data_IF_826174116053
#
_entry.id   IF_826174116053
#
_cell.length_a   1.000
_cell.length_b   1.000
_cell.length_c   1.000
_cell.angle_alpha   90.00
_cell.angle_beta   90.00
_cell.angle_gamma   90.00
#
_symmetry.space_group_name_H-M   'P 1'
#
loop_
_entity.id
_entity.type
_entity.pdbx_description
1 polymer ?
#
# COMPACT_ATOMS: atom_id res chain seq x y z
N UNK A 1 10.47 -5.97 -11.27
CA UNK A 1 11.19 -5.13 -10.27
C UNK A 1 11.00 -4.09 -10.41
N UNK A 2 11.66 -2.97 -9.89
CA UNK A 2 11.45 -1.47 -10.20
C UNK A 2 12.49 -0.90 -10.12
N UNK A 3 13.17 -0.40 -11.34
CA UNK A 3 14.07 0.28 -11.73
C UNK A 3 14.42 1.81 -11.92
N UNK A 4 14.87 2.42 -10.83
CA UNK A 4 14.11 4.22 -11.04
C UNK A 4 16.37 4.48 -11.12
N UNK A 5 16.63 5.39 -12.74
CA UNK A 5 17.73 5.50 -12.92
C UNK A 5 17.37 7.34 -13.10
N UNK A 6 18.44 7.96 -12.42
CA UNK A 6 18.63 9.59 -12.23
C UNK A 6 17.30 10.17 -12.24
N UNK A 7 16.18 9.66 -11.40
CA UNK A 7 15.02 10.54 -11.28
C UNK A 7 15.45 11.59 -10.60
N UNK A 8 15.02 12.97 -11.88
CA UNK A 8 15.30 13.90 -11.38
C UNK A 8 14.04 14.66 -11.73
N UNK A 9 13.24 15.40 -10.16
CA UNK A 9 12.51 16.09 -10.05
C UNK A 9 12.55 17.88 -9.19
N UNK A 10 12.13 18.63 -10.09
CA UNK A 10 12.41 20.10 -9.10
C UNK A 10 11.11 20.73 -8.77
N UNK A 11 11.42 21.59 -7.57
CA UNK A 11 10.08 22.44 -7.32
C UNK A 11 10.73 23.19 -6.84
N UNK A 12 10.29 24.37 -6.74
CA UNK A 12 10.67 25.85 -6.33
C UNK A 12 11.47 25.54 -5.03
N UNK A 13 11.44 24.98 -4.01
CA UNK A 13 12.62 24.99 -2.82
C UNK A 13 12.73 23.56 -2.55
N UNK A 14 12.32 22.72 -3.98
CA UNK A 14 13.08 21.42 -3.85
C UNK A 14 13.59 20.63 -4.46
N UNK A 15 14.57 20.17 -4.76
CA UNK A 15 14.84 19.20 -5.95
C UNK A 15 15.44 18.05 -5.31
N UNK A 16 14.86 16.84 -5.95
CA UNK A 16 15.42 15.82 -6.05
C UNK A 16 16.25 15.13 -7.23
N UNK A 17 16.88 14.07 -6.83
CA UNK A 17 18.24 13.25 -7.67
C UNK A 17 18.00 11.82 -6.95
N UNK A 18 17.78 10.78 -7.55
CA UNK A 18 17.65 9.87 -6.49
C UNK A 18 17.97 8.32 -7.79
N UNK A 19 18.75 7.47 -8.36
CA UNK A 19 18.89 6.45 -8.37
C UNK A 19 18.48 5.21 -7.49
N UNK A 20 17.88 4.60 -7.76
CA UNK A 20 17.32 2.97 -6.88
C UNK A 20 17.03 1.68 -7.47
N UNK A 21 17.20 0.47 -7.40
CA UNK A 21 16.40 -0.84 -7.47
C UNK A 21 15.81 -1.56 -6.51
N UNK A 22 14.17 -1.71 -7.03
CA UNK A 22 13.79 -2.63 -5.85
C UNK A 22 13.62 -4.06 -6.68
N UNK A 23 14.47 -4.86 -6.24
CA UNK A 23 14.53 -6.44 -6.98
C UNK A 23 13.14 -7.11 -6.53
N UNK A 24 12.69 -8.06 -7.01
CA UNK A 24 11.58 -8.92 -7.20
C UNK A 24 11.78 -9.73 -6.07
N UNK A 25 10.73 -10.04 -5.23
CA UNK A 25 10.72 -11.22 -4.34
C UNK A 25 11.42 -10.16 -3.01
N UNK A 26 11.71 -9.31 -2.74
CA UNK A 26 12.28 -8.56 -1.71
C UNK A 26 11.55 -7.22 -1.32
N UNK A 27 11.67 -7.06 0.08
CA UNK A 27 11.15 -5.83 0.75
C UNK A 27 12.31 -5.38 0.41
N UNK A 28 12.10 -3.22 -0.02
CA UNK A 28 12.75 -2.50 -0.06
C UNK A 28 12.69 -1.43 1.12
N UNK A 29 13.58 -0.95 1.94
CA UNK A 29 13.15 0.21 2.80
C UNK A 29 13.52 1.49 2.10
N UNK A 30 12.95 2.57 2.45
CA UNK A 30 13.15 3.73 1.69
C UNK A 30 13.43 4.86 2.91
N UNK A 31 14.88 4.72 3.50
CA UNK A 31 15.03 5.50 4.63
C UNK A 31 15.27 6.91 4.50
N UNK A 32 14.79 8.06 4.77
CA UNK A 32 15.19 9.66 4.64
C UNK A 32 14.49 10.27 5.23
N UNK A 33 15.26 11.66 5.75
CA UNK A 33 14.60 12.79 6.41
C UNK A 33 13.41 13.14 5.96
N UNK A 34 12.17 13.64 6.97
CA UNK A 34 11.34 14.06 6.41
C UNK A 34 11.50 15.19 5.22
N UNK A 35 10.65 15.07 4.25
CA UNK A 35 10.55 16.21 3.29
C UNK A 35 11.90 15.77 1.95
N UNK A 36 12.54 15.17 2.20
CA UNK A 36 13.69 14.57 1.20
C UNK A 36 13.09 13.90 -0.04
N UNK A 37 11.82 13.77 -0.20
CA UNK A 37 11.53 13.59 -1.51
C UNK A 37 10.92 11.52 -1.52
N UNK A 38 10.52 11.56 -0.77
CA UNK A 38 10.16 9.89 -0.22
C UNK A 38 8.87 9.89 -1.50
N UNK A 39 8.13 10.55 -0.98
CA UNK A 39 6.58 10.53 -1.36
C UNK A 39 6.56 10.88 -3.47
N UNK A 40 7.70 11.66 -3.37
CA UNK A 40 8.09 12.03 -4.91
C UNK A 40 8.10 10.79 -5.22
N UNK A 41 9.05 10.12 -5.39
CA UNK A 41 9.43 8.77 -5.62
C UNK A 41 8.93 7.84 -5.80
N UNK A 42 8.05 7.84 -4.98
CA UNK A 42 6.98 6.47 -4.55
C UNK A 42 5.86 7.01 -6.05
N UNK A 43 5.05 8.34 -5.77
CA UNK A 43 4.50 8.96 -6.68
C UNK A 43 4.72 8.91 -8.29
N UNK A 44 6.60 9.13 -8.44
CA UNK A 44 6.96 8.72 -9.72
C UNK A 44 6.95 7.30 -10.23
N UNK A 45 6.90 6.52 -9.49
CA UNK A 45 6.97 4.63 -9.59
C UNK A 45 5.77 4.61 -9.95
N UNK A 46 4.39 5.30 -9.63
CA UNK A 46 3.35 5.25 -9.64
C UNK A 46 2.90 5.64 -10.95
N UNK A 47 3.36 6.63 -11.63
CA UNK A 47 3.36 7.51 -12.77
C UNK A 47 2.24 8.57 -12.51
N UNK A 48 2.67 8.92 -11.11
CA UNK A 48 1.62 10.28 -11.10
C UNK A 48 1.85 11.44 -10.69
N UNK A 49 3.59 11.05 -10.74
CA UNK A 49 4.36 12.45 -10.77
C UNK A 49 4.69 12.24 -12.50
N UNK A 50 5.08 13.00 -13.78
CA UNK A 50 6.05 13.18 -13.97
C UNK A 50 7.47 13.53 -14.03
N UNK A 51 8.80 12.74 -14.51
CA UNK A 51 10.14 13.39 -13.70
C UNK A 51 10.52 14.40 -15.03
N UNK A 52 11.10 15.25 -14.29
CA UNK A 52 12.31 16.32 -15.49
C UNK A 52 13.05 16.09 -16.28
N UNK A 53 13.67 14.42 -15.13
CA UNK A 53 14.86 13.71 -15.83
C UNK A 53 14.94 12.39 -15.67
N UNK A 54 15.77 11.85 -16.18
CA UNK A 54 16.01 10.16 -15.73
C UNK A 54 15.15 9.46 -16.51
N UNK A 55 14.58 8.10 -15.87
CA UNK A 55 13.46 7.08 -15.98
C UNK A 55 13.29 6.10 -15.05
N UNK A 56 12.19 5.27 -14.97
CA UNK A 56 11.47 5.00 -14.10
C UNK A 56 10.57 3.98 -14.92
N UNK A 57 11.05 2.47 -14.49
CA UNK A 57 10.45 0.88 -15.04
C UNK A 57 9.61 0.76 -14.08
N UNK A 58 8.39 0.03 -14.19
CA UNK A 58 7.98 -0.98 -13.32
C UNK A 58 7.66 -2.11 -14.31
N UNK A 59 8.05 -3.42 -13.71
CA UNK A 59 7.81 -4.53 -14.56
C UNK A 59 8.52 -4.79 -16.34
N UNK A 60 9.27 -4.01 -15.80
CA UNK A 60 10.19 -3.60 -17.46
C UNK A 60 9.27 -2.46 -18.87
N UNK A 61 8.53 -2.18 -18.44
CA UNK A 61 7.48 -0.88 -19.09
C UNK A 61 8.01 0.20 -17.87
N UNK A 62 8.37 1.56 -18.78
CA UNK A 62 8.53 2.77 -18.12
C UNK A 62 6.72 3.38 -17.23
N UNK A 63 7.35 3.40 -16.50
CA UNK A 63 6.18 4.13 -14.92
C UNK A 63 4.66 4.91 -16.00
N UNK A 64 5.51 5.61 -16.85
CA UNK A 64 4.22 6.61 -17.57
C UNK A 64 3.40 5.30 -19.08
N UNK A 65 3.84 4.36 -18.55
CA UNK A 65 3.43 3.52 -20.58
C UNK A 65 2.63 2.35 -19.47
N UNK A 66 2.46 2.21 -18.26
CA UNK A 66 1.73 1.47 -17.54
C UNK A 66 0.14 0.99 -18.18
N UNK A 67 -0.09 0.10 -18.43
CA UNK A 67 -1.87 -0.29 -19.16
C UNK A 67 -2.76 -0.84 -17.64
N UNK A 68 -3.82 -0.59 -17.44
CA UNK A 68 -4.87 -0.80 -16.74
C UNK A 68 -4.47 -2.18 -15.72
N UNK A 69 -4.37 -3.12 -16.83
CA UNK A 69 -4.08 -4.64 -16.14
C UNK A 69 -2.98 -4.40 -15.82
N UNK A 70 -1.65 -3.43 -15.99
CA UNK A 70 -0.21 -3.62 -15.30
C UNK A 70 -0.06 -2.98 -13.88
N UNK A 71 -1.49 -1.92 -13.52
CA UNK A 71 -1.98 -1.53 -12.77
C UNK A 71 -2.78 -2.01 -11.77
N UNK A 72 -3.05 -3.16 -11.97
CA UNK A 72 -4.11 -4.29 -11.41
C UNK A 72 -3.10 -4.82 -9.96
N UNK A 73 -2.08 -4.90 -10.54
CA UNK A 73 -0.92 -5.89 -10.02
C UNK A 73 -0.15 -4.83 -8.90
N UNK A 74 -0.71 -3.34 -8.90
CA UNK A 74 0.01 -2.62 -7.84
C UNK A 74 -0.60 -2.74 -6.82
N UNK A 75 -0.60 -2.84 -5.55
CA UNK A 75 -1.13 -2.50 -4.60
C UNK A 75 -0.56 -1.35 -3.98
N UNK A 76 -1.37 -0.16 -3.54
CA UNK A 76 -0.61 1.24 -3.34
C UNK A 76 -1.39 1.67 -1.65
N UNK A 77 -0.55 1.93 -0.33
CA UNK A 77 -1.22 2.44 0.78
C UNK A 77 -0.48 3.71 0.71
N UNK A 78 -0.82 4.41 0.60
CA UNK A 78 0.14 5.68 0.83
C UNK A 78 -0.37 6.40 2.49
N UNK A 79 0.30 7.36 2.82
CA UNK A 79 0.14 7.78 4.50
C UNK A 79 -1.32 7.90 4.91
N UNK A 80 -2.05 8.72 3.92
CA UNK A 80 -3.56 9.34 4.41
C UNK A 80 -4.19 8.03 3.44
N UNK A 81 -5.59 7.99 4.01
CA UNK A 81 -6.66 6.46 3.47
C UNK A 81 -6.59 6.41 2.36
N UNK A 82 -6.01 7.39 1.39
CA UNK A 82 -6.45 7.46 -0.23
C UNK A 82 -8.00 7.54 -0.13
N UNK A 83 -8.80 7.39 0.89
CA UNK A 83 -10.04 7.74 0.78
C UNK A 83 -10.81 8.99 0.65
N UNK A 84 -11.55 9.88 -0.11
CA UNK A 84 -12.36 10.64 0.31
C UNK A 84 -12.83 10.17 1.48
N UNK A 85 -13.09 11.61 2.48
CA UNK A 85 -13.49 11.45 4.33
C UNK A 85 -15.34 11.22 3.86
N UNK A 86 -15.80 11.90 2.68
CA UNK A 86 -17.29 11.41 2.74
C UNK A 86 -17.89 10.27 1.95
N UNK A 87 -16.78 9.21 2.24
CA UNK A 87 -17.29 7.75 1.59
C UNK A 87 -17.14 7.29 3.12
N UNK A 88 -17.94 6.08 2.47
CA UNK A 88 -18.68 4.87 3.75
C UNK A 88 -17.46 4.19 3.20
N UNK A 89 -17.39 2.87 4.66
CA UNK A 89 -16.44 1.53 4.14
C UNK A 89 -17.11 1.29 2.91
N UNK A 90 -18.48 1.03 3.24
CA UNK A 90 -19.23 0.29 1.66
C UNK A 90 -19.00 0.90 0.35
N UNK A 91 -19.07 2.27 -0.21
CA UNK A 91 -18.48 2.89 -0.94
C UNK A 91 -16.96 2.39 -1.40
N UNK A 92 -15.94 2.57 -0.34
CA UNK A 92 -14.72 1.87 -0.58
C UNK A 92 -14.71 0.62 -1.00
N UNK A 93 -15.40 -0.35 -0.79
CA UNK A 93 -15.85 -1.71 -0.88
C UNK A 93 -16.06 -1.45 -2.20
N UNK A 94 -17.27 -1.01 -2.95
CA UNK A 94 -18.08 -1.05 -4.21
C UNK A 94 -16.79 -0.44 -4.98
N UNK A 95 -15.75 0.84 -5.45
CA UNK A 95 -14.74 1.48 -5.44
C UNK A 95 -13.49 0.22 -5.64
N UNK A 96 -13.78 -0.38 -4.66
CA UNK A 96 -11.93 -1.20 -4.62
C UNK A 96 -12.64 -2.04 -5.78
N UNK A 97 -13.55 -2.90 -5.39
CA UNK A 97 -14.38 -3.83 -6.36
C UNK A 97 -14.75 -4.05 -7.82
N UNK A 98 -14.36 -2.48 -8.44
CA UNK A 98 -14.72 -2.27 -9.74
C UNK A 98 -13.23 -1.79 -9.93
N UNK A 99 -12.54 -1.33 -9.19
CA UNK A 99 -10.87 -1.01 -9.36
C UNK A 99 -9.86 -1.87 -9.79
N UNK A 100 -10.24 -3.29 -9.00
CA UNK A 100 -9.40 -4.45 -8.67
C UNK A 100 -9.87 -5.73 -8.98
N UNK A 101 -9.85 -6.87 -10.20
CA UNK A 101 -10.81 -8.03 -10.22
C UNK A 101 -10.56 -8.70 -9.15
N UNK A 102 -9.39 -8.71 -8.67
CA UNK A 102 -9.14 -9.65 -7.34
C UNK A 102 -9.59 -9.05 -6.17
N UNK A 103 -10.26 -8.03 -6.34
CA UNK A 103 -10.57 -7.66 -4.90
C UNK A 103 -11.69 -8.29 -3.99
N UNK A 104 -11.55 -8.78 -2.91
CA UNK A 104 -12.64 -9.22 -2.48
C UNK A 104 -13.52 -8.22 -1.19
N UNK A 105 -14.74 -7.90 -1.87
CA UNK A 105 -15.63 -6.79 -1.18
C UNK A 105 -16.00 -8.16 -0.07
N UNK A 106 -16.29 -8.88 -0.34
CA UNK A 106 -16.99 -9.86 1.17
C UNK A 106 -16.24 -9.50 2.12
N UNK A 107 -14.73 -10.06 2.15
CA UNK A 107 -13.50 -10.17 3.18
C UNK A 107 -13.50 -8.83 3.18
N UNK A 108 -13.29 -7.51 2.83
CA UNK A 108 -13.12 -6.66 3.23
C UNK A 108 -14.04 -6.25 4.26
N UNK A 109 -15.53 -5.89 3.56
CA UNK A 109 -16.71 -5.73 4.47
C UNK A 109 -16.93 -6.45 5.81
N UNK A 110 -16.63 -7.86 5.83
CA UNK A 110 -16.08 -8.49 7.06
C UNK A 110 -14.86 -7.82 7.93
N UNK A 111 -14.11 -7.78 7.47
CA UNK A 111 -12.87 -7.22 8.04
C UNK A 111 -13.42 -6.00 8.98
N UNK A 112 -14.00 -5.11 8.15
CA UNK A 112 -14.52 -3.66 8.62
C UNK A 112 -15.38 -4.11 10.05
N UNK A 113 -16.50 -4.94 9.86
CA UNK A 113 -17.36 -5.45 10.64
C UNK A 113 -17.01 -5.98 11.71
N UNK A 114 -15.87 -6.96 12.19
CA UNK A 114 -15.30 -7.40 13.14
C UNK A 114 -14.10 -6.50 13.52
N UNK A 115 -13.62 -5.31 12.77
CA UNK A 115 -13.41 -4.23 14.12
C UNK A 115 -13.95 -3.50 13.96
N UNK A 116 -15.20 -3.10 13.96
CA UNK A 116 -16.53 -2.38 14.60
C UNK A 116 -16.64 -1.00 13.64
N UNK A 117 -15.83 -1.61 12.79
CA UNK A 117 -16.17 -0.52 11.57
C UNK A 117 -17.57 -0.23 10.87
N UNK A 118 -18.33 0.66 11.08
CA UNK A 118 -19.84 1.05 10.58
C UNK A 118 -19.80 1.02 9.19
N UNK A 119 -20.54 0.55 8.20
CA UNK A 119 -20.35 0.72 6.38
C UNK A 119 -20.55 1.17 6.26
N UNK A 120 -21.94 2.16 6.93
CA UNK A 120 -22.50 3.20 6.09
C UNK A 120 -22.53 4.22 7.01
N UNK A 121 -21.24 4.56 7.37
CA UNK A 121 -20.99 5.33 8.34
C UNK A 121 -19.35 6.47 7.19
N UNK A 122 -19.95 7.85 7.52
CA UNK A 122 -18.81 8.21 6.62
C UNK A 122 -17.57 8.49 7.52
N UNK A 123 -16.40 8.20 6.73
CA UNK A 123 -14.84 8.16 7.35
C UNK A 123 -14.81 9.51 8.12
N UNK A 124 -15.43 10.77 7.51
CA UNK A 124 -15.35 11.97 8.38
C UNK A 124 -15.66 12.06 9.63
N UNK A 125 -16.97 10.91 9.81
CA UNK A 125 -17.26 10.90 11.54
C UNK A 125 -16.52 9.72 11.97
N UNK A 126 -15.66 9.14 11.52
CA UNK A 126 -14.72 8.02 12.60
C UNK A 126 -13.82 8.85 13.20
N UNK A 127 -13.67 7.94 14.45
CA UNK A 127 -12.56 8.35 15.80
C UNK A 127 -11.50 8.40 14.30
N UNK A 128 -10.16 8.74 15.28
CA UNK A 128 -9.04 8.48 14.79
C UNK A 128 -8.65 6.84 15.02
N UNK A 129 -8.92 6.13 16.05
CA UNK A 129 -8.50 4.76 16.15
C UNK A 129 -9.80 4.19 14.94
N UNK A 130 -11.06 4.71 15.05
CA UNK A 130 -11.36 3.77 13.58
C UNK A 130 -10.95 4.16 11.83
N UNK A 131 -10.13 5.36 12.14
CA UNK A 131 -9.60 5.74 10.61
C UNK A 131 -8.05 4.81 10.54
N UNK A 132 -7.16 4.72 12.09
CA UNK A 132 -6.76 3.68 11.80
C UNK A 132 -6.48 2.31 11.74
N UNK A 133 -7.66 1.95 12.12
CA UNK A 133 -8.10 0.09 11.88
C UNK A 133 -8.58 0.45 9.98
N UNK A 134 -9.52 1.44 9.89
CA UNK A 134 -9.97 1.40 8.44
C UNK A 134 -8.40 1.18 7.36
N UNK A 135 -7.61 1.83 7.89
CA UNK A 135 -6.59 1.94 7.08
C UNK A 135 -5.50 0.74 7.52
N UNK A 136 -5.56 -0.06 8.82
CA UNK A 136 -5.11 -1.21 8.15
C UNK A 136 -5.49 -2.36 7.56
N UNK A 137 -7.24 -2.66 7.55
CA UNK A 137 -7.66 -3.32 6.84
C UNK A 137 -7.34 -3.12 5.19
N UNK A 138 -7.55 -2.07 4.94
CA UNK A 138 -6.88 -1.54 3.47
C UNK A 138 -5.68 -2.21 2.80
N UNK A 139 -4.76 -1.53 4.24
CA UNK A 139 -3.26 -1.93 3.79
C UNK A 139 -3.15 -3.47 3.53
N UNK A 140 -3.52 -4.50 4.28
CA UNK A 140 -3.83 -5.75 4.40
C UNK A 140 -4.36 -6.02 2.75
N UNK A 141 -5.82 -6.03 2.92
CA UNK A 141 -6.32 -6.17 1.48
C UNK A 141 -5.51 -5.92 0.05
N UNK A 142 -4.83 -4.63 0.27
CA UNK A 142 -3.94 -4.32 -0.99
C UNK A 142 -2.45 -5.49 -1.08
N UNK A 143 -2.15 -5.30 0.41
CA UNK A 143 -0.92 -6.59 0.49
C UNK A 143 -1.54 -7.97 -0.36
N UNK A 144 -2.56 -8.37 -0.05
CA UNK A 144 -2.80 -9.78 -0.28
C UNK A 144 -3.32 -9.32 -1.72
N UNK A 145 -4.07 -8.56 -2.26
CA UNK A 145 -4.20 -8.54 -3.94
C UNK A 145 -2.72 -8.57 -4.63
N UNK A 146 -1.27 -7.83 -4.28
CA UNK A 146 -0.57 -7.80 -4.86
C UNK A 146 0.10 -9.09 -4.54
N UNK A 147 0.23 -10.02 -3.76
CA UNK A 147 0.50 -11.35 -4.31
C UNK A 147 -0.21 -12.27 -4.85
N UNK A 148 -1.71 -12.21 -4.73
CA UNK A 148 -2.80 -12.82 -5.54
C UNK A 148 -2.18 -12.54 -7.29
N UNK A 149 -2.08 -11.39 -7.61
CA UNK A 149 -1.70 -10.85 -8.96
C UNK A 149 -0.61 -10.91 -9.16
N UNK A 150 0.41 -11.07 -8.61
CA UNK A 150 1.66 -11.70 -8.98
C UNK A 150 1.53 -13.34 -8.65
N UNK A 151 1.09 -14.07 -9.72
CA UNK A 151 1.39 -15.89 -10.33
C UNK A 151 2.96 -15.89 -9.76
N UNK A 152 3.95 -15.48 -8.75
CA UNK A 152 5.12 -16.39 -8.76
C UNK A 152 5.85 -16.17 -7.59
N UNK A 153 4.88 -15.72 -6.46
CA UNK A 153 5.74 -16.52 -5.17
C UNK A 153 4.75 -17.96 -4.81
N UNK A 154 5.45 -18.84 -5.55
CA UNK A 154 4.97 -20.41 -5.49
C UNK A 154 5.74 -20.34 -4.05
N UNK A 155 4.78 -21.15 -3.57
CA UNK A 155 5.71 -21.72 -2.13
C UNK A 155 7.05 -21.56 -1.12
N UNK A 156 6.73 -20.24 -0.82
CA UNK A 156 7.26 -19.94 0.80
C UNK A 156 6.95 -20.53 1.96
N UNK A 157 6.88 -22.02 2.36
CA UNK A 157 6.47 -22.25 3.69
C UNK A 157 7.04 -21.51 4.94
N UNK A 158 8.31 -20.47 4.74
CA UNK A 158 8.80 -20.23 5.42
C UNK A 158 9.05 -18.10 5.64
N UNK A 159 8.44 -17.48 6.20
CA UNK A 159 8.79 -16.40 6.72
C UNK A 159 10.02 -15.78 6.93
N UNK A 160 10.84 -15.18 6.66
CA UNK A 160 12.02 -14.27 6.61
C UNK A 160 12.03 -13.53 7.73
N UNK A 161 12.64 -13.55 8.68
CA UNK A 161 12.96 -12.31 10.01
C UNK A 161 12.26 -11.14 9.52
N UNK A 162 12.40 -10.38 8.09
CA UNK A 162 12.40 -9.49 7.43
C UNK A 162 11.17 -9.10 6.84
N UNK A 163 10.26 -10.43 7.22
CA UNK A 163 8.74 -10.01 6.71
C UNK A 163 7.84 -9.95 8.15
N UNK A 164 8.49 -10.90 9.41
CA UNK A 164 8.41 -10.08 10.42
C UNK A 164 8.62 -8.49 10.92
N UNK A 165 10.40 -8.31 10.88
CA UNK A 165 9.99 -6.85 10.95
C UNK A 165 9.43 -6.05 10.44
N UNK A 166 9.31 -6.10 8.73
CA UNK A 166 8.22 -5.30 8.09
C UNK A 166 6.51 -5.07 8.62
N UNK A 167 6.11 -6.31 9.10
CA UNK A 167 5.17 -6.53 9.87
C UNK A 167 5.20 -5.47 11.15
N UNK A 168 6.39 -5.31 12.18
CA UNK A 168 6.53 -4.39 13.00
C UNK A 168 6.13 -3.34 12.26
N UNK A 169 7.05 -2.64 11.31
CA UNK A 169 7.15 -1.52 10.84
C UNK A 169 5.67 -1.05 10.10
N UNK A 170 5.18 -1.50 9.82
CA UNK A 170 3.57 -1.49 9.15
C UNK A 170 2.64 -0.93 10.61
N UNK A 171 2.51 -2.13 11.32
CA UNK A 171 2.22 -2.09 12.88
C UNK A 171 2.46 -0.95 13.63
N UNK A 172 3.72 -0.25 13.87
CA UNK A 172 4.54 1.13 14.51
C UNK A 172 4.52 1.97 13.61
N UNK A 173 4.38 2.25 12.58
CA UNK A 173 5.21 3.21 11.38
C UNK A 173 3.77 4.41 11.51
N UNK A 174 4.37 5.02 12.46
CA UNK A 174 2.86 6.21 12.73
C UNK A 174 1.64 6.33 13.85
N UNK A 175 2.14 6.45 14.96
CA UNK A 175 1.39 6.45 15.72
C UNK A 175 1.17 5.48 16.34
N UNK A 176 1.38 4.98 17.33
CA UNK A 176 1.45 3.88 18.69
C UNK A 176 -0.09 3.08 18.27
N UNK A 177 -0.69 2.30 17.79
CA UNK A 177 -1.39 1.65 17.70
C UNK A 177 -1.02 0.05 18.66
N UNK A 178 -1.24 0.08 19.81
CA UNK A 178 -0.92 -0.85 20.67
C UNK A 178 -1.13 -1.96 20.10
N UNK A 179 -0.47 -3.22 20.35
CA UNK A 179 -0.42 -4.61 20.13
C UNK A 179 -1.51 -5.27 20.03
N UNK A 180 -2.35 -5.19 21.40
CA UNK A 180 -3.55 -5.59 21.71
C UNK A 180 -4.53 -5.28 20.62
N UNK A 181 -4.71 -3.96 20.00
CA UNK A 181 -5.75 -3.61 18.93
C UNK A 181 -5.26 -4.56 17.22
N UNK A 182 -4.14 -4.93 17.24
CA UNK A 182 -3.84 -5.65 16.03
C UNK A 182 -3.85 -7.25 16.28
N UNK A 183 -3.79 -7.55 17.39
CA UNK A 183 -3.64 -9.25 17.84
C UNK A 183 -4.74 -9.99 17.38
N UNK A 184 -5.78 -9.57 16.85
CA UNK A 184 -6.73 -10.04 16.21
C UNK A 184 -6.20 -10.35 14.56
N UNK A 185 -5.76 -9.21 14.18
CA UNK A 185 -5.23 -9.33 12.93
C UNK A 185 -4.20 -10.13 12.67
N UNK A 186 -3.27 -10.19 12.98
CA UNK A 186 -2.15 -11.15 13.40
C UNK A 186 -2.43 -12.27 13.61
N UNK A 187 -3.11 -12.95 14.48
CA UNK A 187 -4.39 -14.16 14.61
C UNK A 187 -4.67 -14.51 13.68
N UNK A 188 -5.50 -14.21 12.94
CA UNK A 188 -6.19 -14.55 11.82
C UNK A 188 -5.39 -14.84 10.26
N UNK A 189 -4.33 -13.31 10.54
CA UNK A 189 -3.07 -13.99 9.19
C UNK A 189 -2.46 -15.46 9.51
N UNK A 190 -2.12 -16.06 11.06
CA UNK A 190 -1.83 -17.18 11.50
C UNK A 190 -2.33 -18.09 11.61
N UNK A 191 -3.56 -18.29 11.30
CA UNK A 191 -4.54 -19.33 11.60
C UNK A 191 -4.93 -19.86 10.11
N UNK A 192 -4.61 -18.88 8.96
CA UNK A 192 -5.06 -19.73 7.64
C UNK A 192 -4.08 -20.53 7.37
N UNK A 193 -4.60 -21.88 6.70
CA UNK A 193 -3.19 -22.66 6.01
C UNK A 193 -2.66 -22.63 4.61
#
# INVERSE_FOLDING_TARGET
MVSVKELKKNYKDFSLDVTLDIPDGRITGLVEKNGAGKSTVIKAILGLVKPDGGSVTVFGKAASALTPEDKQQIGVALSDSGFSSYLTPGDCAKILGRMYDCFDRQAFTDACRKYGLPEDKQIRKFSTGMKARLRGIYRFMMSVMSKAAGKTLENKKERTPDEDDMLELMLHGGNRVSEEALSPVLNWYKSEP
#
